data_IF_347735221419
#
_entry.id   IF_347735221419
#
_cell.length_a   1.000
_cell.length_b   1.000
_cell.length_c   1.000
_cell.angle_alpha   90.00
_cell.angle_beta   90.00
_cell.angle_gamma   90.00
#
_symmetry.space_group_name_H-M   'P 1'
#
loop_
_entity.id
_entity.type
_entity.pdbx_description
1 polymer ?
#
# COMPACT_ATOMS: atom_id res chain seq x y z
N UNK A 1 16.31 9.12 -12.15
CA UNK A 1 16.92 9.07 -11.30
C UNK A 1 15.70 8.21 -10.40
N UNK A 2 14.41 9.17 -9.89
CA UNK A 2 13.40 8.56 -8.96
C UNK A 2 12.68 7.25 -9.56
N UNK A 3 12.36 7.62 -11.31
CA UNK A 3 11.96 6.90 -12.07
C UNK A 3 12.61 5.28 -12.00
N UNK A 4 13.70 4.85 -11.90
CA UNK A 4 14.59 3.65 -12.30
C UNK A 4 15.02 2.89 -11.17
N UNK A 5 13.98 4.13 -9.81
CA UNK A 5 14.17 3.09 -8.47
C UNK A 5 12.69 2.76 -7.93
N UNK A 6 11.34 3.50 -8.68
CA UNK A 6 10.16 3.20 -9.24
C UNK A 6 10.19 1.96 -9.82
N UNK A 7 10.47 1.88 -11.03
CA UNK A 7 10.72 0.36 -11.81
C UNK A 7 11.37 -0.87 -11.05
N UNK A 8 12.46 -0.28 -10.68
CA UNK A 8 12.93 -0.98 -9.85
C UNK A 8 12.43 -1.38 -8.73
N UNK A 9 11.75 -1.09 -8.17
CA UNK A 9 10.75 -1.62 -7.16
C UNK A 9 9.25 -2.48 -8.08
N UNK A 10 8.76 -1.94 -8.70
CA UNK A 10 7.97 -2.52 -9.60
C UNK A 10 8.01 -3.81 -10.24
N UNK A 11 9.45 -4.12 -10.62
CA UNK A 11 9.79 -5.33 -11.14
C UNK A 11 9.49 -6.73 -10.41
N UNK A 12 9.17 -6.42 -9.26
CA UNK A 12 8.79 -7.74 -8.51
C UNK A 12 6.94 -8.10 -8.52
N UNK A 13 7.10 -8.92 -9.03
CA UNK A 13 5.80 -9.53 -9.15
C UNK A 13 4.43 -9.38 -7.71
N UNK A 14 5.36 -9.18 -6.25
CA UNK A 14 4.16 -8.40 -5.39
C UNK A 14 3.88 -7.13 -5.56
N UNK A 15 4.82 -6.14 -6.49
CA UNK A 15 3.95 -4.65 -6.64
C UNK A 15 4.04 -4.57 -7.74
N UNK A 16 3.35 -5.83 -8.96
CA UNK A 16 3.20 -5.58 -10.50
C UNK A 16 1.94 -4.88 -10.50
N UNK A 17 0.86 -5.05 -9.76
CA UNK A 17 -0.15 -5.05 -9.77
C UNK A 17 -0.62 -3.51 -8.98
N UNK A 18 0.22 -2.93 -8.21
CA UNK A 18 0.12 -1.84 -7.18
C UNK A 18 -0.06 -0.52 -8.68
N UNK A 19 -0.62 0.60 -8.31
CA UNK A 19 -0.97 1.42 -9.21
C UNK A 19 0.40 2.28 -8.89
N UNK A 20 0.95 2.89 -10.21
CA UNK A 20 2.80 4.13 -9.62
C UNK A 20 2.68 4.49 -8.85
N UNK A 21 1.47 5.92 -8.83
CA UNK A 21 1.00 7.04 -7.73
C UNK A 21 0.95 6.72 -6.28
N UNK A 22 0.96 4.90 -5.71
CA UNK A 22 0.80 4.56 -4.38
C UNK A 22 2.15 4.09 -4.20
N UNK A 23 2.86 3.87 -5.41
CA UNK A 23 4.58 3.12 -5.00
C UNK A 23 5.23 4.80 -5.05
N UNK A 24 5.26 5.81 -5.97
CA UNK A 24 5.63 7.36 -5.74
C UNK A 24 5.44 7.88 -4.25
N UNK A 25 4.30 7.61 -3.69
CA UNK A 25 3.82 8.39 -2.61
C UNK A 25 4.30 7.78 -1.63
N UNK A 26 4.83 6.47 -1.42
CA UNK A 26 5.07 5.93 -0.28
C UNK A 26 6.75 6.12 -0.78
N UNK A 27 7.16 6.09 -1.24
CA UNK A 27 8.77 6.16 -2.35
C UNK A 27 9.07 7.84 -1.46
N UNK A 28 8.50 8.77 -1.77
CA UNK A 28 8.45 10.22 -1.39
C UNK A 28 8.26 10.32 0.09
N UNK A 29 7.69 9.13 1.37
CA UNK A 29 8.11 9.37 2.50
C UNK A 29 9.14 9.17 3.09
N UNK A 30 10.08 8.11 2.10
CA UNK A 30 11.55 8.01 2.04
C UNK A 30 12.38 8.97 1.77
N UNK A 31 11.73 9.50 0.81
CA UNK A 31 12.68 10.38 -0.42
C UNK A 31 13.65 11.92 0.91
N UNK A 32 14.04 11.63 2.05
CA UNK A 32 14.70 12.44 2.74
C UNK A 32 16.25 12.29 3.04
N UNK A 33 16.95 13.31 2.74
CA UNK A 33 18.76 12.84 3.29
C UNK A 33 19.17 11.96 4.05
N UNK A 34 18.10 11.10 5.15
CA UNK A 34 18.64 10.72 6.02
C UNK A 34 19.09 9.43 5.87
N UNK A 35 18.69 8.86 4.53
CA UNK A 35 18.82 7.07 3.87
C UNK A 35 19.33 7.23 2.60
N UNK A 36 20.56 6.21 2.95
CA UNK A 36 20.97 5.90 1.29
C UNK A 36 19.78 5.39 0.12
N UNK A 37 20.03 5.39 -1.00
CA UNK A 37 19.25 4.79 -1.67
C UNK A 37 18.43 3.40 -2.07
N UNK A 38 19.35 2.60 -1.24
CA UNK A 38 19.05 1.36 -1.38
C UNK A 38 18.16 0.89 0.11
N UNK A 39 18.41 1.91 1.26
CA UNK A 39 17.69 1.77 2.51
C UNK A 39 16.19 2.07 1.82
N UNK A 40 16.65 3.64 1.38
CA UNK A 40 15.06 4.01 0.52
C UNK A 40 13.95 2.92 -0.38
N UNK A 41 14.79 1.82 -1.47
CA UNK A 41 14.27 0.88 -2.18
C UNK A 41 13.70 -0.26 -0.69
N UNK A 42 14.45 -0.37 -0.14
CA UNK A 42 14.15 -1.37 1.32
C UNK A 42 12.92 -1.16 2.11
N UNK A 43 12.85 0.29 2.61
CA UNK A 43 11.86 0.56 3.14
C UNK A 43 10.42 1.06 2.70
N UNK A 44 10.89 1.10 1.47
CA UNK A 44 9.40 1.09 0.48
C UNK A 44 8.82 0.09 0.32
N UNK A 45 9.69 -0.67 0.02
CA UNK A 45 9.19 -2.13 -0.09
C UNK A 45 8.77 -2.98 1.15
N UNK A 46 9.28 -2.70 2.35
CA UNK A 46 8.54 -3.38 3.68
C UNK A 46 7.65 -2.41 4.00
N UNK A 47 7.63 -1.16 3.83
CA UNK A 47 5.72 -0.80 4.21
C UNK A 47 4.48 -1.01 3.16
N UNK A 48 5.18 -1.22 1.10
CA UNK A 48 4.13 -1.73 0.55
C UNK A 48 3.48 -3.17 0.88
N UNK A 49 4.54 -3.72 1.25
CA UNK A 49 4.26 -5.24 1.91
C UNK A 49 3.32 -5.55 2.94
N UNK A 50 3.59 -4.02 4.27
CA UNK A 50 3.14 -4.16 5.55
C UNK A 50 1.30 -3.84 4.74
N UNK A 51 1.53 -2.61 3.81
CA UNK A 51 -0.09 -2.41 3.78
C UNK A 51 -0.79 -3.16 3.38
N UNK A 52 0.03 -3.69 1.78
CA UNK A 52 -1.30 -4.43 0.97
C UNK A 52 -1.23 -5.93 1.89
N UNK A 53 -0.63 -6.57 2.39
CA UNK A 53 -0.09 -7.90 3.36
C UNK A 53 -1.32 -7.74 4.02
N UNK A 54 -1.64 -6.26 5.02
CA UNK A 54 -2.73 -5.96 5.88
C UNK A 54 -4.32 -6.17 5.10
N UNK A 55 -4.10 -5.71 4.12
CA UNK A 55 -4.97 -5.52 3.46
C UNK A 55 -5.88 -6.50 2.85
N UNK A 56 -4.85 -7.45 2.07
CA UNK A 56 -4.85 -8.85 1.56
C UNK A 56 -5.20 -10.38 2.42
N UNK A 57 -4.90 -9.89 3.91
CA UNK A 57 -4.89 -10.91 5.09
C UNK A 57 -6.60 -10.12 5.50
N UNK A 58 -6.69 -8.94 5.62
CA UNK A 58 -8.75 -8.97 5.70
C UNK A 58 -9.28 -9.45 4.65
N UNK A 59 -8.69 -9.27 3.54
CA UNK A 59 -10.23 -9.81 2.32
C UNK A 59 -9.32 -11.72 2.53
N UNK A 60 -8.34 -12.17 2.55
CA UNK A 60 -8.54 -13.20 2.94
C UNK A 60 -9.50 -14.12 3.83
N UNK A 61 -9.72 -12.88 4.91
CA UNK A 61 -10.67 -13.91 6.09
C UNK A 61 -11.85 -13.66 6.04
N UNK A 62 -12.98 -12.73 4.98
CA UNK A 62 -13.75 -12.37 4.24
C UNK A 62 -14.22 -11.45 2.94
N UNK A 63 -13.86 -11.74 1.80
CA UNK A 63 -14.18 -10.85 0.59
C UNK A 63 -14.75 -12.04 -0.47
N UNK A 64 -16.17 -13.09 -0.19
CA UNK A 64 -16.64 -13.00 -1.16
C UNK A 64 -16.95 -12.14 -1.99
N UNK A 65 -17.20 -11.33 -2.74
CA UNK A 65 -17.77 -10.26 -3.53
C UNK A 65 -18.38 -9.58 -2.94
N UNK A 66 -18.13 -8.45 -2.14
CA UNK A 66 -19.26 -7.43 -1.59
C UNK A 66 -19.46 -6.10 -2.24
N UNK A 67 -20.55 -6.03 -2.45
CA UNK A 67 -21.17 -4.60 -3.22
C UNK A 67 -20.45 -3.24 -2.60
N UNK A 68 -20.46 -2.08 -3.54
CA UNK A 68 -19.99 -0.88 -2.84
C UNK A 68 -20.51 -0.76 -1.63
N UNK A 69 -21.67 -0.87 -1.81
CA UNK A 69 -22.57 -0.59 -0.89
C UNK A 69 -22.43 -1.26 0.68
N UNK A 70 -21.77 -1.97 0.59
CA UNK A 70 -21.65 -3.16 1.89
C UNK A 70 -20.56 -2.23 2.67
N UNK A 71 -19.43 -1.83 1.64
CA UNK A 71 -18.01 -0.77 2.46
C UNK A 71 -18.67 0.19 3.10
N UNK A 72 -19.58 1.61 2.19
CA UNK A 72 -20.46 2.59 2.50
C UNK A 72 -21.03 2.21 4.05
N UNK A 73 -22.02 1.08 4.54
CA UNK A 73 -22.48 0.39 5.42
C UNK A 73 -21.65 0.43 6.57
N UNK A 74 -20.20 -0.58 5.99
CA UNK A 74 -19.38 -0.82 7.42
C UNK A 74 -18.76 0.86 7.73
N UNK A 75 -18.40 1.22 6.91
CA UNK A 75 -17.24 2.84 7.10
C UNK A 75 -18.56 4.23 8.04
N UNK A 76 -19.70 3.90 7.94
CA UNK A 76 -20.65 5.11 8.72
C UNK A 76 -21.09 3.88 9.84
N UNK A 77 -21.03 2.35 9.80
CA UNK A 77 -21.27 2.13 11.51
C UNK A 77 -20.03 2.01 12.09
N UNK A 78 -18.68 2.26 11.77
CA UNK A 78 -17.38 2.17 12.49
C UNK A 78 -17.19 3.74 12.68
N UNK A 79 -18.14 4.64 12.03
CA UNK A 79 -18.43 6.16 12.59
C UNK A 79 -19.26 6.03 13.94
N UNK A 80 -20.56 5.65 13.74
CA UNK A 80 -21.26 5.85 14.53
C UNK A 80 -21.18 4.43 16.31
N UNK A 81 -20.91 3.42 16.06
CA UNK A 81 -20.27 2.93 17.29
C UNK A 81 -19.50 3.47 17.90
N UNK A 82 -18.73 4.81 17.85
CA UNK A 82 -17.74 5.38 18.34
C UNK A 82 -18.12 6.41 18.95
N UNK A 83 -19.50 6.35 19.99
CA UNK A 83 -20.24 7.69 20.73
C UNK A 83 -20.42 7.39 22.04
#
# INVERSE_FOLDING_TARGET
MKSEIIEKIMQKKEFSYLPIKDVELVFESFDKDQYVEEEKIKLTRDLLRKMYTAFVSDKLLNVKEKSPEWFLRKHLSMIYLKR
#
